data_IF_258497427954
#
_entry.id   IF_258497427954
#
_cell.length_a   1.000
_cell.length_b   1.000
_cell.length_c   1.000
_cell.angle_alpha   90.00
_cell.angle_beta   90.00
_cell.angle_gamma   90.00
#
_symmetry.space_group_name_H-M   'P 1'
#
loop_
_entity.id
_entity.type
_entity.pdbx_description
1 polymer ?
#
# COMPACT_ATOMS: atom_id res chain seq x y z
N UNK A 1 19.52 -0.25 -0.07
CA UNK A 1 18.62 -1.33 0.39
C UNK A 1 17.19 -0.75 0.77
N UNK A 2 16.08 -1.47 0.72
CA UNK A 2 14.71 -1.25 1.05
C UNK A 2 14.67 -2.35 2.42
N UNK A 3 14.02 -2.06 2.98
CA UNK A 3 13.65 -3.28 4.09
C UNK A 3 15.09 -4.60 4.29
N UNK A 4 16.11 -4.55 4.01
CA UNK A 4 16.79 -4.70 3.80
C UNK A 4 16.96 -5.68 2.42
N UNK A 5 16.50 -5.34 1.41
CA UNK A 5 16.35 -5.48 0.33
C UNK A 5 17.37 -4.71 -0.97
N UNK A 6 18.05 -5.44 -1.82
CA UNK A 6 18.63 -4.60 -2.77
C UNK A 6 17.48 -4.00 -3.75
N UNK A 7 17.51 -2.64 -4.50
CA UNK A 7 16.75 -2.48 -4.74
C UNK A 7 17.50 -1.88 -6.12
N UNK A 8 17.28 -1.58 -7.27
CA UNK A 8 17.92 -0.85 -8.40
C UNK A 8 17.36 0.29 -8.65
N UNK A 9 17.83 1.55 -8.85
CA UNK A 9 17.44 2.64 -9.24
C UNK A 9 18.31 3.45 -10.05
N UNK A 10 17.32 4.22 -11.54
CA UNK A 10 18.17 4.40 -12.25
C UNK A 10 18.86 5.86 -11.85
N UNK A 11 20.21 5.74 -11.77
CA UNK A 11 21.17 7.05 -11.87
C UNK A 11 20.54 8.43 -11.53
N UNK A 12 19.88 9.19 -13.08
CA UNK A 12 19.89 10.54 -13.38
C UNK A 12 18.24 11.00 -12.33
N UNK A 13 17.32 9.91 -12.47
CA UNK A 13 15.96 10.18 -11.86
C UNK A 13 15.92 9.64 -10.57
N UNK A 14 16.35 8.45 -10.43
CA UNK A 14 16.31 8.22 -8.68
C UNK A 14 15.00 7.04 -8.85
N UNK A 15 14.35 7.03 -9.87
CA UNK A 15 13.30 6.00 -10.01
C UNK A 15 14.10 4.14 -9.79
N UNK A 16 12.96 4.02 -9.26
CA UNK A 16 13.17 2.21 -9.52
C UNK A 16 13.05 1.35 -10.41
N UNK A 17 13.58 0.57 -10.73
CA UNK A 17 14.09 -0.41 -11.76
C UNK A 17 13.30 -1.48 -11.53
N UNK A 18 12.22 -2.20 -12.44
CA UNK A 18 11.71 -3.81 -12.10
C UNK A 18 11.76 -4.30 -13.93
N UNK A 19 12.72 -5.53 -13.25
CA UNK A 19 13.64 -5.86 -14.92
C UNK A 19 14.58 -4.60 -15.38
N UNK A 20 13.52 -4.88 -16.62
CA UNK A 20 13.95 -3.85 -17.98
C UNK A 20 14.01 -2.27 -17.98
N UNK A 21 12.85 -1.91 -16.88
CA UNK A 21 12.22 -0.75 -16.87
C UNK A 21 11.78 0.13 -15.71
N UNK A 22 12.55 1.34 -15.88
CA UNK A 22 12.32 2.16 -14.99
C UNK A 22 10.59 2.97 -14.52
N UNK A 23 10.18 2.93 -13.27
CA UNK A 23 9.16 2.73 -12.74
C UNK A 23 8.31 4.67 -12.46
N UNK A 24 8.34 5.14 -13.53
CA UNK A 24 7.91 6.54 -13.48
C UNK A 24 6.60 6.41 -12.95
N UNK A 25 6.18 8.02 -12.46
CA UNK A 25 4.74 8.29 -11.85
C UNK A 25 3.93 8.16 -12.89
N UNK A 26 3.51 8.27 -14.07
CA UNK A 26 2.50 7.91 -14.90
C UNK A 26 2.47 6.47 -15.16
N UNK A 27 3.32 5.98 -14.93
CA UNK A 27 3.03 4.20 -14.69
C UNK A 27 2.26 4.12 -13.30
N UNK A 28 2.71 4.26 -12.17
CA UNK A 28 1.69 4.19 -11.18
C UNK A 28 0.59 4.88 -11.25
N UNK A 29 0.16 5.76 -11.71
CA UNK A 29 -1.03 6.28 -11.97
C UNK A 29 -2.05 5.52 -13.01
N UNK A 30 -1.21 4.70 -14.21
CA UNK A 30 -1.94 4.02 -15.14
C UNK A 30 -2.02 2.48 -14.83
N UNK A 31 -0.91 1.95 -13.98
CA UNK A 31 -0.90 0.53 -13.04
C UNK A 31 -1.53 0.29 -11.77
N UNK A 32 -1.52 1.08 -11.23
CA UNK A 32 -1.88 1.10 -9.61
C UNK A 32 -3.40 2.08 -9.41
N UNK A 33 -2.97 3.42 -9.58
CA UNK A 33 -4.16 4.46 -9.26
C UNK A 33 -5.84 4.21 -9.89
N UNK A 34 -5.11 4.28 -11.56
CA UNK A 34 -6.67 4.04 -12.02
C UNK A 34 -7.06 2.56 -12.00
N UNK A 35 -6.88 1.41 -11.53
CA UNK A 35 -7.91 0.46 -11.20
C UNK A 35 -8.12 0.36 -9.86
N UNK A 36 -7.89 0.42 -9.26
CA UNK A 36 -7.99 0.96 -7.86
C UNK A 36 -9.28 2.20 -8.28
N UNK A 37 -9.29 2.99 -8.18
CA UNK A 37 -9.97 4.07 -9.10
C UNK A 37 -11.34 3.52 -9.67
N UNK A 38 -11.23 2.50 -10.32
CA UNK A 38 -12.32 1.78 -10.74
C UNK A 38 -13.34 0.88 -9.47
N UNK A 39 -13.11 0.71 -8.65
CA UNK A 39 -13.55 0.24 -7.70
C UNK A 39 -13.35 0.88 -6.33
N UNK A 40 -13.11 2.00 -5.97
CA UNK A 40 -13.19 3.04 -4.95
C UNK A 40 -12.47 4.34 -5.08
N UNK A 41 -12.76 5.12 -4.72
CA UNK A 41 -12.07 6.65 -4.43
C UNK A 41 -10.15 6.45 -4.47
N UNK A 42 -9.74 6.79 -5.25
CA UNK A 42 -8.71 6.33 -4.81
C UNK A 42 -8.15 7.00 -2.99
N UNK A 43 -8.29 7.87 -2.94
CA UNK A 43 -7.75 8.78 -1.77
C UNK A 43 -8.34 8.01 -0.81
N UNK A 44 -9.51 7.48 -0.98
CA UNK A 44 -9.94 6.88 0.36
C UNK A 44 -9.23 5.57 0.56
N UNK A 45 -8.83 4.68 -0.85
CA UNK A 45 -7.83 3.65 -0.41
C UNK A 45 -6.76 4.15 0.10
N UNK A 46 -6.32 4.76 -0.24
CA UNK A 46 -4.46 5.38 -0.07
C UNK A 46 -4.63 5.61 1.93
N UNK A 47 -5.99 6.82 2.16
CA UNK A 47 -5.83 6.94 3.23
C UNK A 47 -6.16 6.17 4.34
N UNK A 48 -7.12 4.61 4.06
CA UNK A 48 -7.01 3.68 4.62
C UNK A 48 -6.31 3.10 4.65
N UNK A 49 -5.35 2.78 3.57
CA UNK A 49 -4.46 1.64 3.69
C UNK A 49 -2.82 2.71 4.63
N UNK A 50 -3.06 3.75 4.38
CA UNK A 50 -1.58 4.29 5.12
C UNK A 50 -2.04 4.55 7.02
N UNK A 51 -3.41 4.51 7.20
CA UNK A 51 -3.84 4.87 8.52
C UNK A 51 -3.80 2.84 9.03
N UNK A 52 -3.92 2.10 8.15
CA UNK A 52 -4.16 0.31 8.91
C UNK A 52 -2.68 0.31 8.62
N UNK A 53 -1.76 0.38 7.98
CA UNK A 53 -0.16 -0.03 8.23
C UNK A 53 0.01 0.59 9.09
N UNK A 54 -0.32 1.88 9.69
CA UNK A 54 0.45 2.90 10.81
C UNK A 54 -0.03 2.03 11.88
N UNK A 55 -0.98 1.34 12.15
CA UNK A 55 -1.17 1.08 13.11
C UNK A 55 -0.55 -0.24 13.84
N UNK A 56 0.36 -0.51 13.03
CA UNK A 56 1.14 -1.88 13.10
C UNK A 56 2.84 -1.16 13.81
N UNK A 57 3.53 -1.91 15.04
CA UNK A 57 4.61 -2.29 15.06
C UNK A 57 5.88 -1.68 13.54
N UNK A 58 7.09 -0.37 13.64
CA UNK A 58 7.93 -0.72 12.42
C UNK A 58 8.54 -2.03 12.26
N UNK A 59 8.87 -2.60 13.78
CA UNK A 59 9.67 -4.12 13.19
C UNK A 59 8.68 -5.14 12.75
N UNK A 60 7.36 -4.84 12.80
CA UNK A 60 6.68 -5.86 12.25
C UNK A 60 6.20 -5.20 10.52
N UNK A 61 6.80 -4.07 10.51
CA UNK A 61 6.67 -3.43 8.84
C UNK A 61 7.64 -3.93 8.57
N UNK A 62 8.99 -3.85 9.21
CA UNK A 62 10.39 -4.01 8.07
C UNK A 62 11.36 -5.51 8.44
N UNK A 63 10.23 -6.25 8.90
CA UNK A 63 10.25 -8.17 8.63
C UNK A 63 9.46 -8.36 7.66
N UNK A 64 9.95 -8.66 6.33
CA UNK A 64 9.02 -9.00 5.38
C UNK A 64 7.83 -10.09 5.71
N UNK A 65 8.70 -11.24 6.14
CA UNK A 65 7.65 -12.20 6.83
C UNK A 65 6.01 -11.68 7.67
N UNK A 66 6.75 -10.76 8.84
CA UNK A 66 5.80 -10.36 10.00
C UNK A 66 4.78 -9.56 9.44
N UNK A 67 5.21 -8.70 8.10
CA UNK A 67 4.70 -7.71 7.34
C UNK A 67 3.64 -8.45 6.40
N UNK A 68 4.13 -9.59 6.11
CA UNK A 68 3.08 -10.91 5.16
C UNK A 68 2.11 -11.37 5.65
N UNK A 69 2.30 -11.68 7.06
CA UNK A 69 1.93 -12.98 7.93
C UNK A 69 1.00 -11.70 8.85
N UNK A 70 0.53 -10.75 8.93
CA UNK A 70 0.19 -9.77 10.22
C UNK A 70 -0.45 -8.58 10.03
N UNK A 71 0.10 -8.51 8.48
CA UNK A 71 -0.29 -7.22 7.74
C UNK A 71 -1.06 -7.14 6.57
N UNK A 72 -0.60 -7.86 5.46
CA UNK A 72 -1.50 -8.50 4.04
C UNK A 72 -1.68 -9.39 4.03
N UNK A 73 -1.51 -11.11 4.64
CA UNK A 73 -2.84 -11.33 4.61
C UNK A 73 -3.87 -11.10 4.76
N UNK A 74 -4.01 -11.02 6.08
CA UNK A 74 -5.37 -10.74 6.85
C UNK A 74 -6.44 -10.22 6.10
N UNK A 75 -5.99 -9.39 5.27
CA UNK A 75 -6.74 -8.43 4.29
C UNK A 75 -6.96 -8.05 3.35
N UNK A 76 -5.86 -9.24 2.32
CA UNK A 76 -6.04 -9.72 1.20
C UNK A 76 -6.61 -9.68 0.06
N UNK A 77 -7.78 -9.80 0.61
CA UNK A 77 -8.77 -10.65 -0.58
C UNK A 77 -10.20 -9.74 0.50
N UNK A 78 -9.97 -8.95 0.97
CA UNK A 78 -11.19 -8.39 2.07
C UNK A 78 -11.22 -7.36 2.48
N UNK A 79 -10.27 -6.20 1.91
CA UNK A 79 -9.63 -5.29 2.09
C UNK A 79 -10.82 -4.18 2.28
N UNK A 80 -11.42 -4.03 1.43
CA UNK A 80 -12.83 -3.21 0.78
C UNK A 80 -13.56 -3.20 2.29
N UNK A 81 -13.89 -4.58 3.13
CA UNK A 81 -14.49 -5.09 3.86
C UNK A 81 -13.97 -4.61 5.38
N UNK A 82 -12.82 -5.16 5.73
CA UNK A 82 -12.01 -5.60 6.59
C UNK A 82 -11.76 -3.96 6.71
N UNK A 83 -11.05 -3.24 6.03
CA UNK A 83 -10.33 -1.58 6.46
C UNK A 83 -11.32 -0.68 5.80
N UNK A 84 -11.46 -0.31 5.15
CA UNK A 84 -12.75 0.78 4.63
C UNK A 84 -14.04 0.88 4.74
N UNK A 85 -14.74 0.14 5.06
CA UNK A 85 -16.27 -0.10 5.64
C UNK A 85 -15.64 -0.31 7.20
N UNK A 86 -15.27 -0.72 7.76
CA UNK A 86 -14.88 -0.98 9.44
C UNK A 86 -14.58 0.71 8.99
N UNK A 87 -13.75 1.57 8.62
CA UNK A 87 -13.36 2.86 9.25
C UNK A 87 -14.65 3.51 8.88
N UNK A 88 -15.57 3.71 8.21
CA UNK A 88 -17.04 4.05 7.87
C UNK A 88 -18.03 3.49 8.66
N UNK A 89 -17.80 2.69 9.29
CA UNK A 89 -18.72 2.32 10.72
C UNK A 89 -17.98 3.25 11.71
N UNK A 90 -17.16 3.11 12.40
CA UNK A 90 -16.30 3.46 13.08
C UNK A 90 -16.50 4.81 13.24
N UNK A 91 -15.95 5.65 12.20
CA UNK A 91 -16.41 7.70 11.89
C UNK A 91 -17.73 7.64 11.88
N UNK A 92 -18.72 7.21 11.43
CA UNK A 92 -20.13 7.63 11.76
C UNK A 92 -20.41 6.94 13.63
N UNK A 93 -19.96 6.23 13.95
CA UNK A 93 -20.33 5.86 15.13
C UNK A 93 -19.90 6.83 16.53
N UNK A 94 -18.53 7.61 15.81
CA UNK A 94 -18.04 8.60 16.63
C UNK A 94 -18.27 10.16 16.61
N UNK A 95 -19.55 10.27 15.84
CA UNK A 95 -19.96 11.84 15.45
C UNK A 95 -21.53 11.44 16.07
#
# INVERSE_FOLDING_TARGET
TVAGEQVYQEKETGYFVIGDRAQTPRDYDREIKDKISATVPYDVAWESALKYVSSFPKEVLENQREFYERVYLPVRDKFIEKVIKRKGSLDAFLQ
#
